data_IF_459663395181
#
_entry.id   IF_459663395181
#
_cell.length_a   1.000
_cell.length_b   1.000
_cell.length_c   1.000
_cell.angle_alpha   90.00
_cell.angle_beta   90.00
_cell.angle_gamma   90.00
#
_symmetry.space_group_name_H-M   'P 1'
#
loop_
_entity.id
_entity.type
_entity.pdbx_description
1 polymer ?
#
# COMPACT_ATOMS: atom_id res chain seq x y z
N UNK A 1 -5.38 -21.81 -10.61
CA UNK A 1 -5.38 -20.82 -10.23
C UNK A 1 -6.18 -20.15 -9.82
N UNK A 2 -6.55 -19.72 -8.08
CA UNK A 2 -7.45 -19.76 -7.33
C UNK A 2 -6.81 -18.04 -6.19
N UNK A 3 -7.15 -17.29 -6.77
CA UNK A 3 -6.94 -16.19 -5.94
C UNK A 3 -8.12 -15.45 -5.29
N UNK A 4 -8.36 -15.69 -4.00
CA UNK A 4 -9.46 -15.45 -3.57
C UNK A 4 -9.34 -14.07 -2.48
N UNK A 5 -10.64 -12.95 -3.49
CA UNK A 5 -10.59 -11.77 -2.68
C UNK A 5 -11.67 -12.37 -1.79
N UNK A 6 -11.02 -11.60 -0.23
CA UNK A 6 -11.68 -11.61 0.84
C UNK A 6 -12.40 -10.53 0.87
N UNK A 7 -14.12 -9.83 0.64
CA UNK A 7 -14.25 -8.74 1.24
C UNK A 7 -14.05 -8.15 2.77
N UNK A 8 -13.99 -7.45 2.88
CA UNK A 8 -13.86 -6.78 4.06
C UNK A 8 -14.87 -5.95 4.36
N UNK A 9 -15.93 -6.09 6.17
CA UNK A 9 -17.06 -5.39 5.99
C UNK A 9 -16.89 -4.12 5.71
N UNK A 10 -15.44 -3.52 5.27
CA UNK A 10 -15.18 -2.00 4.88
C UNK A 10 -15.31 -2.10 3.67
N UNK A 11 -15.90 -0.90 3.09
CA UNK A 11 -15.97 -0.70 1.72
C UNK A 11 -14.87 -0.53 1.16
N UNK A 12 -14.58 -0.67 -0.04
CA UNK A 12 -13.48 -0.49 -0.98
C UNK A 12 -11.96 -1.16 -0.15
N UNK A 13 -11.96 -2.23 0.66
CA UNK A 13 -10.75 -2.69 1.12
C UNK A 13 -11.30 -4.15 0.66
N UNK A 14 -9.72 -4.67 -0.14
CA UNK A 14 -9.56 -6.25 -0.54
C UNK A 14 -8.22 -6.59 -0.35
N UNK A 15 -8.57 -7.82 0.11
CA UNK A 15 -7.34 -8.84 0.80
C UNK A 15 -7.48 -9.93 -0.72
N UNK A 16 -5.97 -9.91 -0.94
CA UNK A 16 -5.47 -10.55 -1.92
C UNK A 16 -4.81 -11.92 -1.27
N UNK A 17 -5.20 -13.27 -1.23
CA UNK A 17 -4.27 -14.22 -1.01
C UNK A 17 -4.23 -15.21 -1.77
N UNK A 18 -2.91 -15.21 -2.11
CA UNK A 18 -2.74 -16.55 -3.25
C UNK A 18 -1.15 -17.13 -2.92
N UNK A 19 -0.78 -18.54 -3.69
CA UNK A 19 -0.10 -18.92 -3.30
C UNK A 19 1.52 -18.36 -3.81
N UNK A 20 2.65 -18.93 -3.50
CA UNK A 20 4.12 -18.47 -4.15
C UNK A 20 3.90 -18.89 -5.67
N UNK A 21 4.38 -17.34 -6.79
CA UNK A 21 4.24 -17.98 -7.98
C UNK A 21 2.77 -17.72 -9.13
N UNK A 22 2.51 -16.72 -8.15
CA UNK A 22 0.88 -16.46 -8.34
C UNK A 22 0.68 -15.02 -9.49
N UNK A 23 1.91 -14.62 -9.54
CA UNK A 23 1.82 -13.24 -9.94
C UNK A 23 0.87 -12.13 -9.25
N UNK A 24 1.06 -12.24 -7.80
CA UNK A 24 0.38 -11.02 -6.70
C UNK A 24 1.14 -9.89 -7.12
N UNK A 25 2.57 -9.73 -7.02
CA UNK A 25 3.44 -8.65 -7.62
C UNK A 25 2.91 -8.15 -8.86
N UNK A 26 2.90 -9.13 -9.86
CA UNK A 26 2.41 -8.43 -10.99
C UNK A 26 1.50 -7.69 -11.52
N UNK A 27 0.56 -8.14 -10.45
CA UNK A 27 -1.46 -7.38 -10.60
C UNK A 27 -0.99 -6.03 -9.71
N UNK A 28 -0.29 -6.44 -8.13
CA UNK A 28 -0.22 -4.94 -7.89
C UNK A 28 0.68 -3.99 -8.46
N UNK A 29 1.93 -4.51 -9.18
CA UNK A 29 2.44 -3.18 -10.41
C UNK A 29 1.15 -3.14 -11.40
N UNK A 30 0.30 -3.80 -11.65
CA UNK A 30 -0.63 -3.71 -13.56
C UNK A 30 -1.43 -2.46 -12.78
N UNK A 31 -2.21 -2.70 -11.75
CA UNK A 31 -3.24 -2.14 -10.83
C UNK A 31 -2.35 -0.34 -10.78
N UNK A 32 -1.44 -0.56 -10.37
CA UNK A 32 -0.57 1.00 -9.88
C UNK A 32 -0.39 1.83 -11.40
N UNK A 33 -0.24 0.77 -12.35
CA UNK A 33 0.43 1.29 -13.86
C UNK A 33 -0.70 1.98 -14.38
N UNK A 34 -1.83 0.97 -14.26
CA UNK A 34 -3.30 1.38 -15.09
C UNK A 34 -3.82 3.31 -14.28
N UNK A 35 -3.55 3.29 -12.65
CA UNK A 35 -4.11 4.21 -12.18
C UNK A 35 -3.32 5.31 -12.40
N UNK A 36 -1.88 5.15 -12.51
CA UNK A 36 -0.70 6.39 -12.93
C UNK A 36 -1.22 6.92 -14.17
N UNK A 37 -1.70 5.85 -15.18
CA UNK A 37 -2.22 6.40 -16.64
C UNK A 37 -3.23 6.78 -16.82
N UNK A 38 -3.65 6.97 -15.65
CA UNK A 38 -5.43 7.71 -15.84
C UNK A 38 -4.94 9.11 -14.93
N UNK A 39 -3.56 9.65 -14.43
CA UNK A 39 -2.68 10.59 -13.62
C UNK A 39 -3.41 10.68 -12.69
N UNK A 40 -3.81 9.45 -11.98
CA UNK A 40 -4.27 9.67 -10.53
C UNK A 40 -2.80 9.18 -9.56
N UNK A 41 -3.11 9.80 -8.33
CA UNK A 41 -1.96 9.39 -7.44
C UNK A 41 -2.64 7.79 -6.84
N UNK A 42 -1.58 6.98 -7.30
CA UNK A 42 -1.60 5.63 -6.73
C UNK A 42 -0.04 5.74 -5.68
N UNK A 43 -0.08 4.83 -4.34
CA UNK A 43 0.75 4.56 -3.35
C UNK A 43 0.82 3.36 -3.50
N UNK A 44 2.17 2.66 -3.64
CA UNK A 44 2.10 1.31 -3.15
C UNK A 44 3.25 1.22 -1.97
N UNK A 45 2.97 0.30 -1.20
CA UNK A 45 3.57 0.64 0.14
C UNK A 45 3.93 -0.85 0.56
N UNK A 46 5.17 -1.06 0.31
CA UNK A 46 5.87 -3.03 0.96
C UNK A 46 6.06 -2.69 2.37
N UNK A 47 5.34 -3.82 3.27
CA UNK A 47 5.55 -3.88 4.78
C UNK A 47 7.47 -4.08 5.04
N UNK A 48 7.99 -5.18 3.87
CA UNK A 48 9.59 -4.64 3.81
C UNK A 48 10.27 -4.16 3.01
N UNK A 49 11.52 -3.86 3.24
CA UNK A 49 11.96 -2.89 2.35
C UNK A 49 12.62 -3.81 0.84
N UNK A 50 12.62 -5.71 1.15
CA UNK A 50 13.30 -6.18 0.18
C UNK A 50 11.84 -6.42 -0.96
N UNK A 51 10.59 -6.52 -0.24
CA UNK A 51 9.03 -6.09 -1.22
C UNK A 51 9.16 -4.91 -1.84
N UNK A 52 9.61 -3.57 -1.58
CA UNK A 52 10.04 -2.77 -2.77
C UNK A 52 10.34 -2.85 -3.43
N UNK A 53 11.49 -3.82 -3.61
CA UNK A 53 12.35 -4.10 -4.78
C UNK A 53 11.67 -4.77 -5.76
N UNK A 54 10.50 -5.51 -5.45
CA UNK A 54 9.75 -6.60 -6.49
C UNK A 54 8.42 -5.83 -6.89
N UNK A 55 8.10 -4.61 -5.88
CA UNK A 55 6.75 -3.99 -6.52
C UNK A 55 7.95 -2.56 -6.81
N UNK A 56 7.41 -2.07 -8.00
CA UNK A 56 7.67 -0.40 -8.50
C UNK A 56 7.61 0.25 -7.65
N UNK A 57 7.68 0.51 -6.47
CA UNK A 57 6.53 1.28 -5.63
C UNK A 57 8.39 1.88 -4.65
N UNK A 58 8.16 3.16 -4.89
CA UNK A 58 9.22 4.22 -4.15
C UNK A 58 9.17 4.18 -2.42
N UNK A 59 8.44 3.48 -1.97
CA UNK A 59 8.35 3.77 -0.25
C UNK A 59 8.23 2.49 0.55
N UNK A 60 8.58 2.66 1.71
CA UNK A 60 8.63 1.19 2.28
C UNK A 60 6.90 1.67 3.08
N UNK A 61 6.79 1.07 4.36
CA UNK A 61 5.38 0.76 5.36
C UNK A 61 6.00 2.07 6.62
N UNK A 62 6.97 1.62 6.72
CA UNK A 62 7.37 2.52 7.71
C UNK A 62 7.84 3.69 7.80
N UNK A 63 8.35 4.40 6.16
CA UNK A 63 8.25 5.89 5.90
C UNK A 63 6.91 6.61 5.73
N UNK A 64 6.76 5.63 4.75
CA UNK A 64 5.23 5.87 4.11
C UNK A 64 4.29 6.48 5.53
N UNK A 65 3.89 5.77 6.37
CA UNK A 65 3.20 6.00 7.43
C UNK A 65 3.89 6.65 8.44
N UNK A 66 5.10 6.79 8.67
CA UNK A 66 5.66 7.29 9.61
C UNK A 66 5.52 6.78 11.28
N UNK A 67 5.53 5.20 10.83
CA UNK A 67 5.39 4.40 12.11
C UNK A 67 6.32 4.72 13.12
N UNK A 68 6.39 4.57 14.33
CA UNK A 68 7.12 4.44 15.45
C UNK A 68 7.73 3.02 16.27
N UNK A 69 9.10 3.00 15.86
CA UNK A 69 10.25 2.04 15.89
C UNK A 69 9.98 1.22 17.45
N UNK A 70 8.95 2.27 18.14
CA UNK A 70 8.60 1.35 19.55
C UNK A 70 7.13 1.38 19.50
N UNK A 71 6.33 0.27 19.93
CA UNK A 71 4.79 -0.15 19.34
C UNK A 71 4.85 -0.21 21.09
N UNK A 72 3.78 0.46 21.34
CA UNK A 72 2.92 0.95 22.30
C UNK A 72 1.46 0.56 22.32
N UNK A 73 0.39 -0.21 23.03
CA UNK A 73 -0.53 -0.57 23.06
C UNK A 73 -1.82 1.07 22.71
N UNK A 74 -1.10 2.42 22.34
CA UNK A 74 -1.69 3.56 22.21
C UNK A 74 -0.81 4.20 21.24
N UNK A 75 0.05 3.33 20.49
CA UNK A 75 1.09 4.53 19.63
C UNK A 75 0.20 4.20 17.91
N UNK A 76 0.62 5.48 17.64
CA UNK A 76 -0.30 5.47 16.45
C UNK A 76 0.81 6.14 15.18
N UNK A 77 0.49 5.96 14.03
CA UNK A 77 1.46 6.40 12.90
C UNK A 77 1.29 8.46 13.20
N UNK A 78 2.87 8.52 13.07
CA UNK A 78 2.64 10.09 13.77
C UNK A 78 3.34 11.34 12.50
N UNK A 79 1.59 10.81 11.88
CA UNK A 79 1.33 11.68 11.00
C UNK A 79 0.84 13.11 11.34
N UNK A 80 2.06 14.13 11.23
CA UNK A 80 0.56 15.80 11.17
C UNK A 80 -0.17 15.62 10.30
N UNK A 81 -1.22 16.31 10.24
CA UNK A 81 -2.25 16.58 9.36
C UNK A 81 -1.28 17.55 8.16
N UNK A 82 -0.64 18.43 8.79
CA UNK A 82 -0.12 19.30 7.51
C UNK A 82 1.14 18.69 6.68
N UNK A 83 1.40 17.53 7.29
CA UNK A 83 2.91 17.02 6.68
C UNK A 83 2.69 16.55 4.96
N UNK A 84 3.94 16.70 4.41
CA UNK A 84 3.52 15.75 2.94
C UNK A 84 3.35 14.74 3.10
N UNK A 85 3.27 13.36 3.98
CA UNK A 85 3.11 12.31 4.07
C UNK A 85 1.54 12.42 4.21
N UNK A 86 0.92 12.67 4.79
CA UNK A 86 -0.52 13.50 5.12
C UNK A 86 -1.30 13.96 3.70
N UNK A 87 -0.45 14.74 3.15
CA UNK A 87 -0.86 15.55 1.45
C UNK A 87 -1.09 13.92 0.50
N UNK A 88 -0.33 13.35 0.41
CA UNK A 88 0.40 12.38 -0.17
C UNK A 88 -1.10 11.24 -0.19
N UNK A 89 -0.72 10.52 1.29
CA UNK A 89 -2.44 9.75 1.62
C UNK A 89 -3.61 10.60 0.96
N UNK A 90 -3.76 11.56 1.22
CA UNK A 90 -4.89 12.10 1.18
C UNK A 90 -5.55 12.06 -0.32
N UNK A 91 -4.45 12.48 -0.96
CA UNK A 91 -4.57 12.86 -2.85
C UNK A 91 -4.80 11.34 -3.49
N UNK A 92 -4.10 10.31 -2.55
CA UNK A 92 -3.94 8.86 -3.26
C UNK A 92 -5.68 8.70 -3.55
N UNK A 93 -5.64 8.09 -4.86
CA UNK A 93 -7.08 7.43 -5.59
C UNK A 93 -6.63 5.83 -4.98
N UNK A 94 -5.82 5.21 -4.90
CA UNK A 94 -5.42 4.33 -4.51
C UNK A 94 -4.21 3.73 -3.74
N UNK A 95 -4.44 2.54 -2.39
CA UNK A 95 -2.83 2.24 -1.69
C UNK A 95 -2.69 1.29 -1.75
N UNK A 96 -2.04 0.65 -2.20
CA UNK A 96 -1.68 -1.07 -2.27
C UNK A 96 -0.79 -1.48 -1.42
#
# INVERSE_FOLDING_TARGET
MYCSLNPSSIDNVFFIDAPGGTGKTFLYNSLLADVRDLSLTAILVASAGIATELLCGDDIAHSTFQIPMSIEDHSTCNISRHSKAAKKIQDASVII
#
